data_IF_119294441391
#
_entry.id   IF_119294441391
#
_cell.length_a   1.000
_cell.length_b   1.000
_cell.length_c   1.000
_cell.angle_alpha   90.00
_cell.angle_beta   90.00
_cell.angle_gamma   90.00
#
_symmetry.space_group_name_H-M   'P 1'
#
loop_
_entity.id
_entity.type
_entity.pdbx_description
1 polymer ?
2 polymer ?
3 polymer ?
4 branched ?
5 non-polymer ?
6 non-polymer ?
7 non-polymer ?
8 water ?
#
# COMPACT_ATOMS: atom_id res chain seq x y z
N UNK A 1 -8.06 13.91 -14.20
CA UNK A 1 -8.95 12.73 -14.29
C UNK A 1 -9.62 12.42 -12.96
N UNK A 2 -9.97 11.15 -12.72
CA UNK A 2 -10.62 10.76 -11.45
C UNK A 2 -9.64 10.73 -10.28
N UNK A 3 -10.17 10.96 -9.09
CA UNK A 3 -9.35 10.94 -7.91
C UNK A 3 -10.07 10.18 -6.81
N UNK A 4 -9.33 9.75 -5.80
CA UNK A 4 -9.92 8.98 -4.73
C UNK A 4 -9.40 9.29 -3.33
N UNK A 5 -10.27 9.07 -2.35
CA UNK A 5 -9.96 9.26 -0.95
C UNK A 5 -10.17 7.89 -0.31
N UNK A 6 -9.10 7.28 0.19
CA UNK A 6 -9.19 5.97 0.81
C UNK A 6 -8.54 5.92 2.17
N UNK A 7 -9.07 5.06 3.02
CA UNK A 7 -8.55 4.88 4.36
C UNK A 7 -8.33 3.41 4.63
N UNK A 8 -7.15 3.07 5.14
CA UNK A 8 -6.86 1.70 5.48
C UNK A 8 -6.82 1.60 7.00
N UNK A 9 -7.79 0.87 7.55
CA UNK A 9 -7.91 0.70 8.98
C UNK A 9 -7.67 -0.75 9.40
N UNK A 10 -6.77 -0.92 10.36
CA UNK A 10 -6.42 -2.23 10.87
C UNK A 10 -6.47 -2.23 12.39
N UNK A 11 -7.00 -3.31 12.96
CA UNK A 11 -7.08 -3.45 14.41
C UNK A 11 -6.61 -4.88 14.72
N UNK A 12 -5.59 -4.99 15.56
CA UNK A 12 -5.06 -6.31 15.90
C UNK A 12 -4.95 -6.57 17.39
N UNK A 13 -5.50 -7.69 17.82
CA UNK A 13 -5.44 -8.09 19.22
C UNK A 13 -4.10 -8.80 19.46
N UNK A 14 -3.54 -8.62 20.65
CA UNK A 14 -2.28 -9.25 20.99
C UNK A 14 -2.34 -9.70 22.44
N UNK A 15 -3.09 -10.79 22.69
CA UNK A 15 -3.27 -11.37 24.03
C UNK A 15 -1.98 -11.47 24.83
N UNK A 16 -2.05 -11.01 26.08
CA UNK A 16 -0.90 -11.06 26.97
C UNK A 16 0.12 -9.98 26.73
N UNK A 17 -0.21 -9.04 25.86
CA UNK A 17 0.71 -7.96 25.54
C UNK A 17 0.01 -6.62 25.62
N UNK A 18 -1.17 -6.59 26.22
CA UNK A 18 -1.91 -5.34 26.35
C UNK A 18 -3.01 -5.09 25.33
N UNK A 19 -3.32 -3.81 25.14
CA UNK A 19 -4.36 -3.35 24.22
C UNK A 19 -4.11 -3.67 22.76
N UNK A 20 -5.18 -3.82 21.96
CA UNK A 20 -5.01 -4.11 20.54
C UNK A 20 -4.31 -2.94 19.85
N UNK A 21 -3.62 -3.21 18.76
CA UNK A 21 -2.96 -2.13 18.05
C UNK A 21 -3.92 -1.61 16.99
N UNK A 22 -4.11 -0.29 16.96
CA UNK A 22 -5.01 0.30 15.99
C UNK A 22 -4.31 1.26 15.04
N UNK A 23 -4.71 1.21 13.77
CA UNK A 23 -4.11 2.06 12.77
C UNK A 23 -5.08 2.61 11.75
N UNK A 24 -4.73 3.79 11.23
CA UNK A 24 -5.51 4.47 10.21
C UNK A 24 -4.52 5.12 9.26
N UNK A 25 -4.57 4.74 8.00
CA UNK A 25 -3.68 5.35 7.02
C UNK A 25 -4.55 5.83 5.89
N UNK A 26 -4.46 7.13 5.59
CA UNK A 26 -5.26 7.69 4.54
C UNK A 26 -4.45 8.00 3.30
N UNK A 27 -5.11 7.86 2.15
CA UNK A 27 -4.47 8.13 0.87
C UNK A 27 -5.39 8.93 -0.03
N UNK A 28 -4.78 9.82 -0.81
CA UNK A 28 -5.50 10.58 -1.81
C UNK A 28 -4.78 10.08 -3.06
N UNK A 29 -5.47 9.24 -3.83
CA UNK A 29 -4.88 8.62 -5.01
C UNK A 29 -3.79 7.67 -4.51
N UNK A 30 -2.59 7.76 -5.05
CA UNK A 30 -1.52 6.87 -4.62
C UNK A 30 -0.60 7.59 -3.64
N UNK A 31 -1.12 8.61 -2.97
CA UNK A 31 -0.32 9.39 -2.04
C UNK A 31 -0.84 9.34 -0.59
N UNK A 32 0.01 8.88 0.33
CA UNK A 32 -0.36 8.81 1.75
C UNK A 32 -0.24 10.20 2.36
N UNK A 33 -1.32 10.68 2.97
CA UNK A 33 -1.33 12.02 3.55
C UNK A 33 -1.67 12.12 5.03
N UNK A 34 -2.22 11.06 5.61
CA UNK A 34 -2.54 11.08 7.04
C UNK A 34 -2.30 9.72 7.68
N UNK A 35 -2.11 9.71 8.98
CA UNK A 35 -1.84 8.46 9.68
C UNK A 35 -2.11 8.54 11.17
N UNK A 36 -2.49 7.40 11.73
CA UNK A 36 -2.73 7.29 13.16
C UNK A 36 -2.28 5.91 13.59
N UNK A 37 -1.41 5.87 14.59
CA UNK A 37 -0.91 4.61 15.10
C UNK A 37 -0.93 4.66 16.62
N UNK A 38 -1.88 3.93 17.20
CA UNK A 38 -2.07 3.87 18.64
C UNK A 38 -0.83 3.41 19.39
N UNK A 39 0.19 2.98 18.64
CA UNK A 39 1.43 2.51 19.24
C UNK A 39 2.47 3.59 19.44
N UNK A 40 2.06 4.84 19.26
CA UNK A 40 2.98 5.95 19.47
C UNK A 40 2.85 6.22 20.95
N UNK A 41 3.90 6.79 21.54
CA UNK A 41 3.87 7.08 22.98
C UNK A 41 2.58 7.86 23.23
N UNK A 42 2.46 9.00 22.55
CA UNK A 42 1.28 9.84 22.65
C UNK A 42 0.56 9.79 21.30
N UNK A 43 -0.35 8.82 21.13
CA UNK A 43 -1.09 8.66 19.88
C UNK A 43 -1.81 9.93 19.44
N UNK A 44 -1.55 10.35 18.20
CA UNK A 44 -2.20 11.52 17.62
C UNK A 44 -2.18 11.44 16.10
N UNK A 45 -3.14 12.12 15.46
CA UNK A 45 -3.22 12.12 14.01
C UNK A 45 -2.08 12.98 13.47
N UNK A 46 -1.32 12.45 12.52
CA UNK A 46 -0.21 13.21 11.97
C UNK A 46 -0.34 13.33 10.47
N UNK A 47 0.22 14.40 9.89
CA UNK A 47 0.19 14.60 8.44
C UNK A 47 1.34 13.81 7.85
N UNK A 48 1.13 13.27 6.66
CA UNK A 48 2.13 12.47 5.98
C UNK A 48 2.60 13.20 4.75
N UNK A 49 1.78 14.13 4.28
CA UNK A 49 2.12 14.91 3.10
C UNK A 49 2.30 16.37 3.49
N UNK A 50 3.16 17.07 2.75
CA UNK A 50 3.46 18.47 2.99
C UNK A 50 2.22 19.35 3.03
N UNK A 51 1.44 19.29 1.96
CA UNK A 51 0.24 20.12 1.84
C UNK A 51 -0.78 20.01 2.97
N UNK A 52 -0.70 18.96 3.78
CA UNK A 52 -1.67 18.85 4.87
C UNK A 52 -1.35 19.85 5.97
N UNK A 53 -0.33 20.68 5.73
CA UNK A 53 0.08 21.69 6.69
C UNK A 53 -0.92 22.83 6.67
N UNK A 54 -1.71 22.91 5.59
CA UNK A 54 -2.71 23.95 5.42
C UNK A 54 -3.96 23.77 6.28
N UNK A 55 -3.94 22.74 7.12
CA UNK A 55 -5.06 22.47 8.02
C UNK A 55 -4.71 23.02 9.40
N UNK A 56 -5.66 23.69 10.03
CA UNK A 56 -5.44 24.28 11.34
C UNK A 56 -5.39 23.26 12.47
N UNK A 57 -5.07 23.72 13.68
CA UNK A 57 -4.99 22.88 14.88
C UNK A 57 -6.26 22.09 15.17
N UNK A 58 -7.41 22.69 14.86
CA UNK A 58 -8.69 22.05 15.11
C UNK A 58 -8.89 20.78 14.27
N UNK A 59 -8.33 20.77 13.07
CA UNK A 59 -8.45 19.60 12.20
C UNK A 59 -7.86 18.40 12.91
N UNK A 60 -6.58 18.52 13.25
CA UNK A 60 -5.84 17.45 13.92
C UNK A 60 -6.45 17.00 15.25
N UNK A 61 -7.11 17.91 15.95
CA UNK A 61 -7.72 17.58 17.22
C UNK A 61 -8.95 16.70 17.01
N UNK A 62 -9.80 17.11 16.08
CA UNK A 62 -11.01 16.38 15.78
C UNK A 62 -10.69 15.01 15.16
N UNK A 63 -9.71 14.96 14.26
CA UNK A 63 -9.35 13.69 13.65
C UNK A 63 -8.76 12.77 14.71
N UNK A 64 -7.95 13.33 15.59
CA UNK A 64 -7.38 12.53 16.65
C UNK A 64 -8.49 11.98 17.55
N UNK A 65 -9.43 12.83 17.96
CA UNK A 65 -10.52 12.35 18.80
C UNK A 65 -11.31 11.27 18.07
N UNK A 66 -11.73 11.55 16.85
CA UNK A 66 -12.47 10.57 16.06
C UNK A 66 -11.68 9.26 15.98
N UNK A 67 -10.39 9.35 15.71
CA UNK A 67 -9.55 8.18 15.60
C UNK A 67 -9.55 7.35 16.89
N UNK A 68 -9.47 8.01 18.04
CA UNK A 68 -9.45 7.31 19.31
C UNK A 68 -10.78 6.61 19.56
N UNK A 69 -11.87 7.23 19.13
CA UNK A 69 -13.18 6.65 19.30
C UNK A 69 -13.21 5.42 18.42
N UNK A 70 -12.72 5.55 17.20
CA UNK A 70 -12.66 4.43 16.28
C UNK A 70 -11.91 3.27 16.94
N UNK A 71 -10.76 3.57 17.53
CA UNK A 71 -9.94 2.55 18.20
C UNK A 71 -10.74 1.77 19.26
N UNK A 72 -11.56 2.47 20.03
CA UNK A 72 -12.37 1.83 21.05
C UNK A 72 -13.41 0.90 20.43
N UNK A 73 -14.10 1.41 19.42
CA UNK A 73 -15.11 0.63 18.71
C UNK A 73 -14.56 -0.70 18.22
N UNK A 74 -13.35 -0.68 17.65
CA UNK A 74 -12.73 -1.91 17.14
C UNK A 74 -12.29 -2.83 18.28
N UNK A 75 -11.89 -2.25 19.40
CA UNK A 75 -11.49 -3.04 20.55
C UNK A 75 -12.72 -3.87 20.94
N UNK A 76 -13.89 -3.25 20.84
CA UNK A 76 -15.14 -3.93 21.15
C UNK A 76 -15.42 -4.97 20.07
N UNK A 77 -15.26 -4.58 18.81
CA UNK A 77 -15.49 -5.49 17.69
C UNK A 77 -14.71 -6.79 17.83
N UNK A 78 -13.42 -6.68 18.13
CA UNK A 78 -12.57 -7.87 18.29
C UNK A 78 -13.13 -8.78 19.36
N UNK A 79 -13.73 -8.18 20.38
CA UNK A 79 -14.34 -8.91 21.50
C UNK A 79 -15.60 -9.62 21.00
N UNK A 80 -16.40 -8.90 20.23
CA UNK A 80 -17.62 -9.45 19.68
C UNK A 80 -17.36 -10.61 18.76
N UNK A 81 -16.44 -10.42 17.81
CA UNK A 81 -16.12 -11.47 16.86
C UNK A 81 -15.75 -12.79 17.52
N UNK A 82 -15.13 -12.73 18.69
CA UNK A 82 -14.78 -13.96 19.39
C UNK A 82 -16.05 -14.74 19.73
N UNK A 83 -17.11 -14.02 20.06
CA UNK A 83 -18.37 -14.68 20.39
C UNK A 83 -19.07 -15.14 19.13
N UNK A 84 -19.17 -14.25 18.15
CA UNK A 84 -19.83 -14.59 16.90
C UNK A 84 -19.25 -15.90 16.38
N UNK A 85 -17.93 -16.02 16.45
CA UNK A 85 -17.21 -17.19 15.97
C UNK A 85 -16.87 -18.25 17.02
N UNK A 86 -17.24 -18.02 18.27
CA UNK A 86 -16.95 -18.99 19.32
C UNK A 86 -15.46 -19.36 19.31
N UNK A 87 -14.60 -18.35 19.47
CA UNK A 87 -13.15 -18.56 19.47
C UNK A 87 -12.54 -18.23 20.82
N UNK A 88 -11.34 -18.75 21.04
CA UNK A 88 -10.60 -18.53 22.28
C UNK A 88 -10.15 -17.09 22.46
N UNK A 89 -10.02 -16.67 23.72
CA UNK A 89 -9.56 -15.32 24.03
C UNK A 89 -8.04 -15.24 24.04
N UNK A 90 -7.38 -16.37 23.81
CA UNK A 90 -5.93 -16.38 23.82
C UNK A 90 -5.25 -16.18 22.47
N UNK A 91 -6.01 -16.29 21.39
CA UNK A 91 -5.45 -16.13 20.06
C UNK A 91 -5.48 -14.73 19.50
N UNK A 92 -4.62 -14.46 18.54
CA UNK A 92 -4.54 -13.15 17.92
C UNK A 92 -5.48 -13.07 16.72
N UNK A 93 -6.12 -11.93 16.53
CA UNK A 93 -7.06 -11.74 15.42
C UNK A 93 -6.94 -10.36 14.79
N UNK A 94 -7.28 -10.29 13.52
CA UNK A 94 -7.19 -9.05 12.76
C UNK A 94 -8.47 -8.63 12.08
N UNK A 95 -8.80 -7.34 12.21
CA UNK A 95 -9.97 -6.78 11.56
C UNK A 95 -9.39 -5.77 10.57
N UNK A 96 -9.88 -5.77 9.34
CA UNK A 96 -9.40 -4.86 8.31
C UNK A 96 -10.58 -4.19 7.63
N UNK A 97 -10.42 -2.91 7.34
CA UNK A 97 -11.47 -2.17 6.66
C UNK A 97 -10.93 -1.18 5.66
N UNK A 98 -11.53 -1.14 4.49
CA UNK A 98 -11.11 -0.20 3.49
C UNK A 98 -12.34 0.63 3.16
N UNK A 99 -12.24 1.94 3.35
CA UNK A 99 -13.35 2.83 3.08
C UNK A 99 -12.87 3.94 2.18
N UNK A 100 -13.72 4.33 1.24
CA UNK A 100 -13.33 5.40 0.34
C UNK A 100 -14.41 5.87 -0.60
N UNK A 101 -14.06 6.86 -1.41
CA UNK A 101 -14.97 7.40 -2.40
C UNK A 101 -14.11 7.91 -3.53
N UNK A 102 -14.68 7.96 -4.72
CA UNK A 102 -13.95 8.44 -5.90
C UNK A 102 -14.81 9.47 -6.60
N UNK A 103 -14.17 10.49 -7.15
CA UNK A 103 -14.88 11.54 -7.87
C UNK A 103 -14.33 11.67 -9.28
N UNK A 104 -15.16 12.17 -10.18
CA UNK A 104 -14.73 12.36 -11.55
C UNK A 104 -13.85 13.59 -11.58
N UNK A 105 -13.39 13.99 -12.76
CA UNK A 105 -12.55 15.17 -12.86
C UNK A 105 -13.37 16.42 -12.55
N UNK A 106 -14.68 16.29 -12.61
CA UNK A 106 -15.56 17.42 -12.31
C UNK A 106 -15.84 17.54 -10.82
N UNK A 107 -15.39 16.55 -10.04
CA UNK A 107 -15.59 16.59 -8.60
C UNK A 107 -16.84 15.92 -8.07
N UNK A 108 -17.61 15.29 -8.96
CA UNK A 108 -18.83 14.60 -8.55
C UNK A 108 -18.58 13.12 -8.23
N UNK A 109 -19.36 12.56 -7.31
CA UNK A 109 -19.19 11.17 -6.89
C UNK A 109 -19.35 10.13 -7.98
N UNK A 110 -18.33 9.30 -8.12
CA UNK A 110 -18.36 8.21 -9.07
C UNK A 110 -18.79 6.95 -8.31
N UNK A 111 -18.17 6.73 -7.16
CA UNK A 111 -18.52 5.59 -6.32
C UNK A 111 -17.89 5.62 -4.93
N UNK A 112 -18.57 5.01 -3.98
CA UNK A 112 -18.10 4.96 -2.61
C UNK A 112 -18.11 3.53 -2.15
N UNK A 113 -17.36 3.21 -1.10
CA UNK A 113 -17.32 1.84 -0.64
C UNK A 113 -16.76 1.66 0.75
N UNK A 114 -17.09 0.53 1.36
CA UNK A 114 -16.60 0.17 2.69
C UNK A 114 -16.70 -1.34 2.84
N UNK A 115 -15.55 -1.98 3.02
CA UNK A 115 -15.49 -3.42 3.17
C UNK A 115 -14.62 -3.85 4.36
N UNK A 116 -15.15 -4.80 5.13
CA UNK A 116 -14.46 -5.34 6.29
C UNK A 116 -13.94 -6.75 6.02
N UNK A 117 -12.95 -7.16 6.81
CA UNK A 117 -12.34 -8.47 6.70
C UNK A 117 -11.92 -8.89 8.10
N UNK A 118 -12.13 -10.16 8.42
CA UNK A 118 -11.73 -10.65 9.71
C UNK A 118 -10.71 -11.74 9.42
N UNK A 119 -9.55 -11.65 10.07
CA UNK A 119 -8.47 -12.61 9.88
C UNK A 119 -8.18 -12.95 8.42
N UNK A 120 -8.11 -11.93 7.58
CA UNK A 120 -7.80 -12.16 6.18
C UNK A 120 -8.93 -12.50 5.26
N UNK A 121 -10.14 -12.64 5.76
CA UNK A 121 -11.26 -12.99 4.90
C UNK A 121 -12.41 -12.00 4.90
N UNK A 122 -13.12 -11.96 3.77
CA UNK A 122 -14.27 -11.07 3.60
C UNK A 122 -15.26 -11.21 4.75
N UNK A 123 -15.76 -10.09 5.24
CA UNK A 123 -16.71 -10.12 6.34
C UNK A 123 -18.05 -9.54 5.88
N UNK A 124 -18.06 -8.22 5.67
CA UNK A 124 -19.27 -7.54 5.23
C UNK A 124 -18.90 -6.38 4.33
N UNK A 125 -19.77 -6.04 3.40
CA UNK A 125 -19.49 -4.93 2.50
C UNK A 125 -20.74 -4.21 2.05
N UNK A 126 -20.60 -2.91 1.82
CA UNK A 126 -21.71 -2.09 1.35
C UNK A 126 -21.78 -2.33 -0.16
N UNK A 127 -22.96 -2.59 -0.70
CA UNK A 127 -23.08 -2.81 -2.15
C UNK A 127 -22.93 -1.48 -2.87
N UNK A 128 -22.63 -1.53 -4.17
CA UNK A 128 -22.46 -0.29 -4.93
C UNK A 128 -23.63 0.66 -4.77
N UNK A 129 -24.82 0.11 -4.56
CA UNK A 129 -26.02 0.94 -4.39
C UNK A 129 -25.90 1.84 -3.16
N UNK A 130 -24.99 1.49 -2.26
CA UNK A 130 -24.78 2.26 -1.04
C UNK A 130 -26.03 2.20 -0.16
N UNK A 131 -26.95 1.29 -0.49
CA UNK A 131 -28.18 1.16 0.28
C UNK A 131 -28.18 -0.06 1.17
N UNK A 132 -27.61 -1.16 0.71
CA UNK A 132 -27.59 -2.38 1.50
C UNK A 132 -26.23 -3.03 1.66
N UNK A 133 -26.13 -3.93 2.63
CA UNK A 133 -24.90 -4.66 2.93
C UNK A 133 -24.93 -6.10 2.45
N UNK A 134 -23.76 -6.66 2.20
CA UNK A 134 -23.67 -8.06 1.79
C UNK A 134 -22.68 -8.76 2.73
N UNK A 135 -23.15 -9.87 3.31
CA UNK A 135 -22.36 -10.65 4.28
C UNK A 135 -21.72 -11.92 3.73
N UNK A 136 -20.45 -12.12 4.08
CA UNK A 136 -19.71 -13.30 3.64
C UNK A 136 -20.14 -14.56 4.37
N UNK A 137 -20.42 -14.46 5.66
CA UNK A 137 -20.87 -15.61 6.45
C UNK A 137 -22.02 -15.27 7.38
N UNK A 138 -22.43 -16.24 8.19
CA UNK A 138 -23.53 -16.03 9.13
C UNK A 138 -23.17 -15.04 10.22
N UNK A 139 -21.90 -14.95 10.55
CA UNK A 139 -21.46 -14.01 11.57
C UNK A 139 -21.73 -12.58 11.10
N UNK A 140 -21.27 -12.27 9.88
CA UNK A 140 -21.48 -10.96 9.31
C UNK A 140 -22.97 -10.67 9.12
N UNK A 141 -23.79 -11.71 9.05
CA UNK A 141 -25.23 -11.51 8.87
C UNK A 141 -25.81 -10.85 10.12
N UNK A 142 -25.33 -11.27 11.28
CA UNK A 142 -25.79 -10.70 12.54
C UNK A 142 -25.53 -9.20 12.50
N UNK A 143 -24.33 -8.85 12.02
CA UNK A 143 -23.91 -7.47 11.90
C UNK A 143 -24.83 -6.75 10.92
N UNK A 144 -25.07 -7.38 9.77
CA UNK A 144 -25.95 -6.81 8.75
C UNK A 144 -27.29 -6.42 9.36
N UNK A 145 -27.90 -7.35 10.08
CA UNK A 145 -29.18 -7.07 10.71
C UNK A 145 -29.07 -5.90 11.67
N UNK A 146 -28.07 -5.95 12.56
CA UNK A 146 -27.87 -4.88 13.54
C UNK A 146 -27.84 -3.51 12.89
N UNK A 147 -26.93 -3.34 11.93
CA UNK A 147 -26.78 -2.08 11.21
C UNK A 147 -28.05 -1.66 10.49
N UNK A 148 -28.86 -2.64 10.09
CA UNK A 148 -30.11 -2.36 9.38
C UNK A 148 -31.11 -1.72 10.32
N UNK A 149 -31.17 -2.23 11.55
CA UNK A 149 -32.09 -1.70 12.53
C UNK A 149 -31.63 -0.34 13.04
N UNK A 150 -30.33 -0.09 12.93
CA UNK A 150 -29.76 1.17 13.38
C UNK A 150 -29.66 2.19 12.26
N UNK A 151 -29.99 1.77 11.04
CA UNK A 151 -29.92 2.67 9.92
C UNK A 151 -28.51 3.02 9.50
N UNK A 152 -27.56 2.15 9.82
CA UNK A 152 -26.15 2.38 9.47
C UNK A 152 -25.89 2.64 7.99
N UNK A 153 -26.52 1.86 7.12
CA UNK A 153 -26.32 2.04 5.68
C UNK A 153 -26.55 3.50 5.30
N UNK A 154 -27.69 4.02 5.73
CA UNK A 154 -28.08 5.39 5.45
C UNK A 154 -27.05 6.40 5.98
N UNK A 155 -26.51 6.12 7.15
CA UNK A 155 -25.52 7.01 7.77
C UNK A 155 -24.22 7.01 6.96
N UNK A 156 -23.73 5.80 6.68
CA UNK A 156 -22.49 5.65 5.92
C UNK A 156 -22.61 6.30 4.55
N UNK A 157 -23.78 6.19 3.94
CA UNK A 157 -24.01 6.77 2.62
C UNK A 157 -23.91 8.31 2.68
N UNK A 158 -24.36 8.89 3.79
CA UNK A 158 -24.29 10.34 3.96
C UNK A 158 -22.82 10.73 3.94
N UNK A 159 -22.00 9.94 4.63
CA UNK A 159 -20.57 10.18 4.69
C UNK A 159 -19.94 10.13 3.29
N UNK A 160 -20.18 9.04 2.59
CA UNK A 160 -19.63 8.83 1.27
C UNK A 160 -19.97 9.97 0.30
N UNK A 161 -21.25 10.28 0.21
CA UNK A 161 -21.71 11.32 -0.71
C UNK A 161 -21.35 12.74 -0.28
N UNK A 162 -21.36 12.99 1.03
CA UNK A 162 -21.06 14.32 1.50
C UNK A 162 -19.64 14.43 2.01
N UNK A 163 -19.48 14.21 3.31
CA UNK A 163 -18.18 14.29 3.99
C UNK A 163 -17.00 13.80 3.14
N UNK A 164 -17.07 12.55 2.69
CA UNK A 164 -16.00 11.98 1.89
C UNK A 164 -15.75 12.77 0.61
N UNK A 165 -16.82 13.06 -0.13
CA UNK A 165 -16.66 13.81 -1.38
C UNK A 165 -16.14 15.23 -1.15
N UNK A 166 -16.68 15.90 -0.15
CA UNK A 166 -16.27 17.27 0.12
C UNK A 166 -14.84 17.38 0.66
N UNK A 167 -14.43 16.44 1.50
CA UNK A 167 -13.07 16.52 2.01
C UNK A 167 -12.07 16.20 0.92
N UNK A 168 -12.43 15.29 0.02
CA UNK A 168 -11.54 14.93 -1.07
C UNK A 168 -11.25 16.14 -1.96
N UNK A 169 -12.29 16.91 -2.26
CA UNK A 169 -12.16 18.11 -3.10
C UNK A 169 -11.19 19.07 -2.48
N UNK A 170 -11.38 19.33 -1.20
CA UNK A 170 -10.54 20.24 -0.44
C UNK A 170 -9.08 19.80 -0.50
N UNK A 171 -8.85 18.53 -0.21
CA UNK A 171 -7.50 17.98 -0.22
C UNK A 171 -6.83 18.15 -1.57
N UNK A 172 -7.60 17.99 -2.64
CA UNK A 172 -7.07 18.12 -4.00
C UNK A 172 -6.80 19.58 -4.29
N UNK A 173 -7.58 20.44 -3.67
CA UNK A 173 -7.40 21.86 -3.86
C UNK A 173 -6.10 22.28 -3.19
N UNK A 174 -5.93 21.89 -1.93
CA UNK A 174 -4.74 22.25 -1.15
C UNK A 174 -3.43 21.66 -1.62
N UNK A 175 -3.47 20.44 -2.13
CA UNK A 175 -2.24 19.80 -2.60
C UNK A 175 -2.19 19.70 -4.10
N UNK A 176 -2.92 20.56 -4.79
CA UNK A 176 -2.95 20.56 -6.23
C UNK A 176 -1.53 20.42 -6.79
N UNK A 177 -0.60 21.20 -6.25
CA UNK A 177 0.78 21.17 -6.72
C UNK A 177 1.41 19.78 -6.67
N UNK A 178 0.98 18.95 -5.73
CA UNK A 178 1.54 17.61 -5.61
C UNK A 178 0.65 16.51 -6.19
N UNK A 179 -0.64 16.54 -5.84
CA UNK A 179 -1.58 15.53 -6.31
C UNK A 179 -1.93 15.59 -7.80
N UNK A 180 -1.71 16.73 -8.45
CA UNK A 180 -2.05 16.84 -9.86
C UNK A 180 -0.85 16.87 -10.80
N UNK A 181 0.34 16.61 -10.27
CA UNK A 181 1.53 16.62 -11.09
C UNK A 181 1.64 15.33 -11.88
N UNK A 182 2.69 15.24 -12.69
CA UNK A 182 2.93 14.05 -13.48
C UNK A 182 4.43 13.87 -13.68
N UNK A 183 5.01 12.92 -12.94
CA UNK A 183 6.43 12.66 -13.06
C UNK A 183 6.61 11.61 -14.14
N UNK A 184 7.33 11.95 -15.20
CA UNK A 184 7.53 11.02 -16.30
C UNK A 184 8.53 9.92 -15.97
N UNK A 185 8.24 8.69 -16.40
CA UNK A 185 9.09 7.50 -16.18
C UNK A 185 10.42 7.56 -16.90
N UNK A 186 11.49 7.15 -16.22
CA UNK A 186 12.81 7.09 -16.85
C UNK A 186 13.02 5.58 -16.95
N UNK A 187 13.28 5.09 -18.15
CA UNK A 187 13.43 3.65 -18.33
C UNK A 187 14.80 3.19 -18.83
N UNK A 188 15.15 1.97 -18.47
CA UNK A 188 16.39 1.35 -18.90
C UNK A 188 16.28 -0.17 -18.84
N UNK A 189 17.20 -0.86 -19.49
CA UNK A 189 17.19 -2.32 -19.54
C UNK A 189 18.50 -2.93 -19.08
N UNK A 190 18.41 -4.00 -18.28
CA UNK A 190 19.57 -4.71 -17.78
C UNK A 190 19.59 -6.10 -18.39
N UNK A 191 20.81 -6.63 -18.56
CA UNK A 191 21.08 -7.93 -19.18
C UNK A 191 21.72 -8.91 -18.20
N UNK A 192 21.20 -10.14 -18.17
CA UNK A 192 21.72 -11.18 -17.27
C UNK A 192 21.81 -12.56 -17.92
N UNK A 193 23.02 -13.07 -18.09
CA UNK A 193 23.22 -14.39 -18.68
C UNK A 193 22.59 -15.48 -17.82
N UNK A 194 22.23 -16.59 -18.46
CA UNK A 194 21.62 -17.72 -17.77
C UNK A 194 22.22 -19.01 -18.30
N UNK A 195 21.96 -20.13 -17.62
CA UNK A 195 22.52 -21.39 -18.12
C UNK A 195 21.75 -21.79 -19.38
N UNK A 196 22.49 -22.29 -20.37
CA UNK A 196 21.90 -22.74 -21.63
C UNK A 196 21.58 -21.61 -22.63
N UNK A 197 22.63 -20.95 -23.09
CA UNK A 197 22.53 -19.87 -24.07
C UNK A 197 21.24 -19.05 -24.10
N UNK A 198 20.83 -18.58 -22.92
CA UNK A 198 19.65 -17.75 -22.79
C UNK A 198 20.01 -16.62 -21.85
N UNK A 199 19.53 -15.41 -22.13
CA UNK A 199 19.83 -14.27 -21.27
C UNK A 199 18.51 -13.73 -20.74
N UNK A 200 18.59 -13.00 -19.63
CA UNK A 200 17.40 -12.40 -19.04
C UNK A 200 17.40 -10.93 -19.41
N UNK A 201 16.24 -10.41 -19.82
CA UNK A 201 16.15 -9.01 -20.17
C UNK A 201 15.20 -8.33 -19.22
N UNK A 202 15.72 -7.48 -18.33
CA UNK A 202 14.86 -6.79 -17.38
C UNK A 202 14.66 -5.31 -17.75
N UNK A 203 13.41 -4.92 -17.87
CA UNK A 203 13.08 -3.54 -18.21
C UNK A 203 12.62 -2.75 -16.99
N UNK A 204 13.32 -1.65 -16.68
CA UNK A 204 12.99 -0.81 -15.53
C UNK A 204 12.34 0.53 -15.89
N UNK A 205 11.38 0.94 -15.07
CA UNK A 205 10.69 2.22 -15.22
C UNK A 205 10.82 2.92 -13.87
N UNK A 206 11.46 4.08 -13.82
CA UNK A 206 11.68 4.77 -12.53
C UNK A 206 11.10 6.18 -12.35
N UNK A 207 11.01 6.58 -11.08
CA UNK A 207 10.53 7.89 -10.69
C UNK A 207 9.30 8.49 -11.34
N UNK A 208 8.25 7.70 -11.49
CA UNK A 208 7.04 8.20 -12.12
C UNK A 208 5.88 8.42 -11.16
N UNK A 209 4.90 9.19 -11.61
CA UNK A 209 3.70 9.49 -10.81
C UNK A 209 2.65 10.07 -11.72
N UNK A 210 1.38 9.63 -11.56
CA UNK A 210 0.91 8.63 -10.59
C UNK A 210 1.45 7.20 -10.79
N UNK A 211 1.00 6.30 -9.92
CA UNK A 211 1.42 4.91 -9.94
C UNK A 211 1.04 4.09 -11.17
N UNK A 212 -0.15 4.32 -11.72
CA UNK A 212 -0.59 3.54 -12.88
C UNK A 212 0.38 3.61 -14.04
N UNK A 213 0.84 2.45 -14.49
CA UNK A 213 1.79 2.36 -15.57
C UNK A 213 1.67 1.01 -16.26
N UNK A 214 2.18 0.91 -17.48
CA UNK A 214 2.11 -0.37 -18.18
C UNK A 214 3.46 -0.72 -18.83
N UNK A 215 3.95 -1.91 -18.51
CA UNK A 215 5.21 -2.42 -19.04
C UNK A 215 4.98 -3.70 -19.82
N UNK A 216 5.43 -3.72 -21.08
CA UNK A 216 5.28 -4.90 -21.90
C UNK A 216 6.52 -5.16 -22.76
N UNK A 217 6.76 -6.43 -23.05
CA UNK A 217 7.87 -6.83 -23.89
C UNK A 217 7.29 -7.24 -25.25
N UNK A 218 8.04 -7.05 -26.32
CA UNK A 218 7.55 -7.40 -27.64
C UNK A 218 8.56 -8.08 -28.56
N UNK A 219 8.02 -8.81 -29.52
CA UNK A 219 8.80 -9.54 -30.52
C UNK A 219 7.93 -9.70 -31.76
N UNK A 220 8.34 -9.08 -32.86
CA UNK A 220 7.57 -9.13 -34.11
C UNK A 220 6.38 -8.21 -33.97
N UNK A 221 6.45 -7.30 -32.99
CA UNK A 221 5.36 -6.38 -32.78
C UNK A 221 4.25 -6.96 -31.93
N UNK A 222 4.46 -8.18 -31.43
CA UNK A 222 3.48 -8.85 -30.59
C UNK A 222 3.94 -8.83 -29.13
N UNK A 223 2.99 -8.77 -28.19
CA UNK A 223 3.32 -8.72 -26.77
C UNK A 223 3.48 -10.11 -26.16
N UNK A 224 4.55 -10.29 -25.37
CA UNK A 224 4.85 -11.56 -24.71
C UNK A 224 4.33 -11.63 -23.28
N UNK A 225 3.26 -10.88 -23.00
CA UNK A 225 2.66 -10.82 -21.68
C UNK A 225 2.75 -12.05 -20.77
N UNK A 226 2.32 -13.20 -21.27
CA UNK A 226 2.33 -14.42 -20.48
C UNK A 226 3.71 -14.99 -20.13
N UNK A 227 4.74 -14.63 -20.89
CA UNK A 227 6.07 -15.15 -20.62
C UNK A 227 6.99 -14.18 -19.90
N UNK A 228 6.39 -13.12 -19.36
CA UNK A 228 7.15 -12.12 -18.64
C UNK A 228 7.05 -12.34 -17.14
N UNK A 229 8.05 -11.85 -16.43
CA UNK A 229 8.06 -11.92 -14.98
C UNK A 229 8.08 -10.45 -14.60
N UNK A 230 7.38 -10.09 -13.53
CA UNK A 230 7.36 -8.70 -13.12
C UNK A 230 6.94 -8.50 -11.68
N UNK A 231 7.27 -7.34 -11.13
CA UNK A 231 6.89 -7.04 -9.76
C UNK A 231 5.75 -6.04 -9.78
N UNK A 232 5.03 -5.92 -8.67
CA UNK A 232 3.93 -4.98 -8.60
C UNK A 232 4.52 -3.59 -8.48
N UNK A 233 3.94 -2.63 -9.20
CA UNK A 233 4.42 -1.26 -9.13
C UNK A 233 4.64 -0.99 -7.64
N UNK A 234 5.72 -0.31 -7.30
CA UNK A 234 6.01 -0.07 -5.90
C UNK A 234 6.48 1.35 -5.57
N UNK A 235 6.28 1.79 -4.31
CA UNK A 235 6.71 3.13 -3.91
C UNK A 235 8.21 3.16 -3.65
N UNK A 236 8.84 4.27 -3.99
CA UNK A 236 10.28 4.41 -3.81
C UNK A 236 10.60 5.37 -2.66
N UNK A 237 9.62 5.60 -1.79
CA UNK A 237 9.81 6.46 -0.64
C UNK A 237 9.94 7.97 -0.83
N UNK A 238 9.66 8.46 -2.03
CA UNK A 238 9.74 9.90 -2.28
C UNK A 238 8.48 10.39 -2.98
N UNK A 239 7.44 9.56 -2.95
CA UNK A 239 6.20 9.93 -3.59
C UNK A 239 6.11 9.42 -5.02
N UNK A 240 7.23 8.90 -5.52
CA UNK A 240 7.22 8.37 -6.88
C UNK A 240 7.16 6.86 -6.78
N UNK A 241 7.00 6.20 -7.92
CA UNK A 241 6.92 4.75 -7.94
C UNK A 241 7.83 4.17 -9.03
N UNK A 242 8.06 2.86 -8.99
CA UNK A 242 8.90 2.18 -9.97
C UNK A 242 8.34 0.80 -10.28
N UNK A 243 8.92 0.15 -11.28
CA UNK A 243 8.47 -1.18 -11.67
C UNK A 243 9.39 -1.78 -12.70
N UNK A 244 9.49 -3.10 -12.71
CA UNK A 244 10.31 -3.76 -13.71
C UNK A 244 9.60 -5.00 -14.20
N UNK A 245 9.85 -5.33 -15.46
CA UNK A 245 9.26 -6.50 -16.09
C UNK A 245 10.37 -7.15 -16.92
N UNK A 246 10.46 -8.48 -16.85
CA UNK A 246 11.50 -9.18 -17.58
C UNK A 246 11.03 -10.30 -18.52
N UNK A 247 11.95 -10.79 -19.33
CA UNK A 247 11.69 -11.87 -20.26
C UNK A 247 13.01 -12.59 -20.58
N UNK A 248 12.94 -13.92 -20.68
CA UNK A 248 14.11 -14.74 -20.99
C UNK A 248 14.18 -14.95 -22.51
N UNK A 249 15.34 -14.71 -23.09
CA UNK A 249 15.50 -14.86 -24.54
C UNK A 249 16.75 -15.63 -24.96
N UNK A 250 16.86 -15.94 -26.28
CA UNK A 250 18.00 -16.67 -26.82
C UNK A 250 19.22 -15.75 -26.95
N UNK A 251 20.37 -16.21 -26.49
CA UNK A 251 21.57 -15.40 -26.61
C UNK A 251 21.74 -15.11 -28.10
N UNK A 252 22.00 -13.85 -28.43
CA UNK A 252 22.18 -13.47 -29.82
C UNK A 252 20.88 -13.00 -30.45
N UNK A 253 19.80 -13.00 -29.67
CA UNK A 253 18.48 -12.57 -30.15
C UNK A 253 17.91 -11.47 -29.25
N UNK A 254 18.78 -10.76 -28.54
CA UNK A 254 18.33 -9.71 -27.64
C UNK A 254 17.73 -8.54 -28.42
N UNK A 255 18.48 -8.05 -29.39
CA UNK A 255 18.06 -6.93 -30.23
C UNK A 255 16.68 -7.15 -30.86
N UNK A 256 16.21 -8.38 -30.81
CA UNK A 256 14.90 -8.73 -31.36
C UNK A 256 13.76 -8.28 -30.45
N UNK A 257 14.06 -8.08 -29.18
CA UNK A 257 13.03 -7.68 -28.22
C UNK A 257 13.11 -6.20 -27.83
N UNK A 258 11.95 -5.61 -27.60
CA UNK A 258 11.86 -4.20 -27.23
C UNK A 258 10.92 -4.03 -26.04
N UNK A 259 11.24 -3.08 -25.17
CA UNK A 259 10.40 -2.82 -24.02
C UNK A 259 9.52 -1.63 -24.31
N UNK A 260 8.23 -1.74 -23.98
CA UNK A 260 7.27 -0.67 -24.19
C UNK A 260 6.73 -0.17 -22.87
N UNK A 261 6.79 1.16 -22.67
CA UNK A 261 6.34 1.77 -21.42
C UNK A 261 5.31 2.87 -21.67
N UNK A 262 4.10 2.64 -21.18
CA UNK A 262 3.02 3.60 -21.34
C UNK A 262 2.69 4.20 -19.98
N UNK A 263 2.64 5.52 -19.93
CA UNK A 263 2.35 6.23 -18.68
C UNK A 263 1.70 7.58 -18.95
N UNK A 264 0.93 8.05 -17.98
CA UNK A 264 0.26 9.33 -18.08
C UNK A 264 1.25 10.46 -18.34
N UNK A 265 2.53 10.18 -18.10
CA UNK A 265 3.56 11.19 -18.31
C UNK A 265 4.38 10.93 -19.55
N UNK A 266 3.87 10.09 -20.44
CA UNK A 266 4.60 9.79 -21.67
C UNK A 266 3.71 10.05 -22.88
N UNK A 267 3.75 11.27 -23.41
CA UNK A 267 2.94 11.64 -24.57
C UNK A 267 2.91 10.51 -25.60
N UNK A 268 4.06 9.89 -25.80
CA UNK A 268 4.20 8.76 -26.73
C UNK A 268 4.94 7.64 -26.00
N UNK A 269 4.43 6.41 -26.10
CA UNK A 269 5.05 5.24 -25.46
C UNK A 269 6.54 5.11 -25.74
N UNK A 270 7.31 4.83 -24.69
CA UNK A 270 8.75 4.65 -24.81
C UNK A 270 9.01 3.30 -25.45
N UNK A 271 10.10 3.22 -26.19
CA UNK A 271 10.49 1.98 -26.82
C UNK A 271 12.00 1.85 -26.74
N UNK A 272 12.46 0.73 -26.21
CA UNK A 272 13.90 0.48 -26.08
C UNK A 272 14.25 -0.99 -26.09
N UNK A 273 15.41 -1.30 -26.68
CA UNK A 273 15.92 -2.66 -26.75
C UNK A 273 17.17 -2.66 -25.88
N UNK A 274 17.95 -3.74 -25.96
CA UNK A 274 19.16 -3.80 -25.17
C UNK A 274 20.39 -3.42 -26.00
N UNK B 1 -5.75 -17.41 6.92
CA UNK B 1 -4.80 -16.66 6.06
C UNK B 1 -3.41 -16.55 6.69
N UNK B 2 -2.48 -17.34 6.17
CA UNK B 2 -1.09 -17.34 6.64
C UNK B 2 -0.24 -17.16 5.39
N UNK B 3 -0.07 -15.91 4.96
CA UNK B 3 0.70 -15.61 3.76
C UNK B 3 2.11 -15.11 4.06
N UNK B 4 3.09 -15.71 3.39
CA UNK B 4 4.48 -15.35 3.56
C UNK B 4 4.84 -14.09 2.78
N UNK B 5 5.56 -13.17 3.42
CA UNK B 5 5.97 -11.92 2.78
C UNK B 5 6.99 -12.04 1.66
N UNK B 6 6.91 -11.10 0.74
CA UNK B 6 7.84 -11.03 -0.37
C UNK B 6 8.68 -9.79 -0.07
N UNK B 7 9.99 -9.96 0.06
CA UNK B 7 10.86 -8.82 0.37
C UNK B 7 11.59 -8.31 -0.87
N UNK B 8 11.37 -7.05 -1.19
CA UNK B 8 12.02 -6.43 -2.35
C UNK B 8 12.88 -5.25 -1.89
N UNK B 9 14.15 -5.26 -2.31
CA UNK B 9 15.10 -4.21 -1.95
C UNK B 9 15.58 -3.47 -3.20
N UNK B 10 15.39 -2.15 -3.19
CA UNK B 10 15.76 -1.33 -4.33
C UNK B 10 16.06 0.10 -3.92
N UNK B 11 16.73 0.83 -4.82
CA UNK B 11 17.06 2.22 -4.58
C UNK B 11 16.16 3.08 -5.47
N UNK B 12 16.02 4.35 -5.12
CA UNK B 12 15.18 5.27 -5.89
C UNK B 12 15.83 5.63 -7.22
N UNK B 13 17.10 6.00 -7.18
CA UNK B 13 17.81 6.36 -8.40
C UNK B 13 18.84 5.31 -8.71
N UNK B 14 19.29 5.25 -9.97
CA UNK B 14 20.31 4.24 -10.27
C UNK B 14 21.54 4.61 -9.42
N UNK B 15 22.12 3.64 -8.71
CA UNK B 15 23.29 3.90 -7.86
C UNK B 15 24.54 4.49 -8.55
N UNK B 16 25.09 5.51 -7.92
CA UNK B 16 26.29 6.19 -8.37
C UNK B 16 27.08 6.45 -7.10
N UNK B 17 28.17 5.73 -6.91
CA UNK B 17 28.99 5.89 -5.72
C UNK B 17 29.24 7.34 -5.34
N UNK B 18 28.88 7.70 -4.12
CA UNK B 18 29.11 9.06 -3.67
C UNK B 18 27.90 9.99 -3.69
N UNK B 19 26.98 9.82 -4.62
CA UNK B 19 25.83 10.72 -4.64
C UNK B 19 24.62 10.10 -3.92
N UNK B 20 23.98 10.89 -3.05
CA UNK B 20 22.80 10.54 -2.24
C UNK B 20 21.73 9.82 -3.03
N UNK B 21 21.03 8.93 -2.34
CA UNK B 21 19.97 8.15 -2.97
C UNK B 21 19.05 7.74 -1.82
N UNK B 22 18.16 6.80 -2.10
CA UNK B 22 17.26 6.27 -1.08
C UNK B 22 17.21 4.75 -1.22
N UNK B 23 17.32 4.02 -0.12
CA UNK B 23 17.23 2.57 -0.21
C UNK B 23 15.86 2.17 0.32
N UNK B 24 15.14 1.38 -0.47
CA UNK B 24 13.81 0.94 -0.12
C UNK B 24 13.72 -0.55 0.16
N UNK B 25 12.88 -0.91 1.12
CA UNK B 25 12.60 -2.31 1.43
C UNK B 25 11.09 -2.39 1.49
N UNK B 26 10.52 -3.03 0.48
CA UNK B 26 9.07 -3.18 0.37
C UNK B 26 8.68 -4.61 0.74
N UNK B 27 7.99 -4.76 1.86
CA UNK B 27 7.56 -6.09 2.29
C UNK B 27 6.08 -6.18 1.95
N UNK B 28 5.74 -7.12 1.07
CA UNK B 28 4.37 -7.26 0.58
C UNK B 28 3.77 -8.66 0.65
N UNK B 29 2.45 -8.70 0.45
CA UNK B 29 1.68 -9.95 0.43
C UNK B 29 1.81 -10.83 1.66
N UNK B 30 1.72 -10.25 2.85
CA UNK B 30 1.84 -11.05 4.07
C UNK B 30 0.65 -10.95 5.01
N UNK B 31 0.47 -11.98 5.83
CA UNK B 31 -0.62 -12.05 6.80
C UNK B 31 -0.26 -13.16 7.80
N UNK B 32 -0.51 -12.95 9.10
CA UNK B 32 -1.10 -11.79 9.78
C UNK B 32 -0.22 -10.54 9.73
N UNK B 33 -0.77 -9.38 10.13
CA UNK B 33 -0.11 -8.08 10.15
C UNK B 33 1.15 -7.88 10.99
N UNK B 34 1.28 -8.64 12.08
CA UNK B 34 2.47 -8.48 12.90
C UNK B 34 3.72 -8.85 12.13
N UNK B 35 4.64 -7.90 12.00
CA UNK B 35 5.87 -8.14 11.27
C UNK B 35 7.00 -7.29 11.85
N UNK B 36 8.24 -7.70 11.58
CA UNK B 36 9.40 -6.99 12.07
C UNK B 36 10.35 -6.75 10.90
N UNK B 37 10.62 -5.49 10.62
CA UNK B 37 11.48 -5.10 9.51
C UNK B 37 12.67 -4.27 9.97
N UNK B 38 13.84 -4.65 9.48
CA UNK B 38 15.08 -3.99 9.86
C UNK B 38 15.98 -3.82 8.62
N UNK B 39 16.51 -2.61 8.43
CA UNK B 39 17.40 -2.35 7.31
C UNK B 39 18.83 -2.29 7.84
N UNK B 40 19.73 -3.01 7.17
CA UNK B 40 21.12 -3.10 7.61
C UNK B 40 22.15 -2.54 6.63
N UNK B 41 23.21 -1.98 7.18
CA UNK B 41 24.33 -1.45 6.40
C UNK B 41 25.59 -2.13 6.94
N UNK B 42 26.25 -2.92 6.10
CA UNK B 42 27.43 -3.65 6.50
C UNK B 42 27.11 -4.47 7.74
N UNK B 43 25.96 -5.13 7.68
CA UNK B 43 25.52 -5.99 8.76
C UNK B 43 25.09 -5.28 10.03
N UNK B 44 24.93 -3.96 9.97
CA UNK B 44 24.51 -3.22 11.14
C UNK B 44 23.15 -2.54 10.95
N UNK B 45 22.35 -2.53 12.01
CA UNK B 45 21.03 -1.93 11.98
C UNK B 45 21.10 -0.44 11.68
N UNK B 46 20.39 -0.01 10.65
CA UNK B 46 20.36 1.40 10.31
C UNK B 46 19.39 2.10 11.24
N UNK B 47 19.86 3.14 11.95
CA UNK B 47 19.05 3.91 12.90
C UNK B 47 17.72 4.49 12.40
N UNK B 48 17.70 5.78 12.08
CA UNK B 48 16.46 6.45 11.66
C UNK B 48 15.89 5.91 10.35
N UNK B 49 15.09 4.86 10.45
CA UNK B 49 14.46 4.25 9.29
C UNK B 49 13.03 4.73 9.26
N UNK B 50 12.47 4.91 8.07
CA UNK B 50 11.11 5.36 7.92
C UNK B 50 10.16 4.29 7.39
N UNK B 51 9.03 4.14 8.08
CA UNK B 51 8.03 3.19 7.65
C UNK B 51 6.92 4.02 7.02
N UNK B 52 6.50 3.62 5.82
CA UNK B 52 5.46 4.34 5.13
C UNK B 52 4.67 3.41 4.22
N UNK B 53 3.72 3.97 3.48
CA UNK B 53 2.90 3.23 2.55
C UNK B 53 2.35 1.90 3.06
N UNK B 54 1.69 1.93 4.21
CA UNK B 54 1.11 0.72 4.77
C UNK B 54 -0.25 0.55 4.12
N UNK B 55 -0.51 -0.62 3.54
CA UNK B 55 -1.81 -0.83 2.90
C UNK B 55 -2.05 -2.32 2.68
N UNK B 56 -3.19 -2.63 2.08
CA UNK B 56 -3.48 -4.02 1.76
C UNK B 56 -4.22 -4.13 0.44
N UNK B 57 -4.07 -5.28 -0.20
CA UNK B 57 -4.69 -5.53 -1.50
C UNK B 57 -6.07 -6.14 -1.35
N UNK B 58 -6.68 -6.49 -2.49
CA UNK B 58 -8.01 -7.08 -2.51
C UNK B 58 -8.15 -8.40 -1.74
N UNK B 59 -7.05 -9.16 -1.63
CA UNK B 59 -7.09 -10.43 -0.91
C UNK B 59 -6.73 -10.21 0.57
N UNK B 60 -6.56 -8.94 0.93
CA UNK B 60 -6.26 -8.51 2.30
C UNK B 60 -4.83 -8.68 2.82
N UNK B 61 -3.92 -9.10 1.95
CA UNK B 61 -2.52 -9.28 2.31
C UNK B 61 -1.96 -7.89 2.60
N UNK B 62 -0.98 -7.80 3.50
CA UNK B 62 -0.40 -6.51 3.83
C UNK B 62 0.81 -6.07 3.01
N UNK B 63 0.96 -4.75 2.91
CA UNK B 63 2.04 -4.08 2.19
C UNK B 63 2.55 -2.95 3.06
N UNK B 64 3.87 -2.88 3.26
CA UNK B 64 4.48 -1.83 4.08
C UNK B 64 5.83 -1.47 3.47
N UNK B 65 6.21 -0.20 3.60
CA UNK B 65 7.48 0.27 3.04
C UNK B 65 8.47 0.74 4.10
N UNK B 66 9.73 0.37 3.91
CA UNK B 66 10.80 0.77 4.81
C UNK B 66 11.80 1.50 3.92
N UNK B 67 12.16 2.71 4.29
CA UNK B 67 13.13 3.43 3.48
C UNK B 67 14.01 4.37 4.30
N UNK B 68 15.16 4.69 3.75
CA UNK B 68 16.13 5.55 4.40
C UNK B 68 17.06 6.17 3.38
N UNK B 69 17.59 7.33 3.71
CA UNK B 69 18.52 8.00 2.82
C UNK B 69 19.84 7.26 2.91
N UNK B 70 20.54 7.17 1.79
CA UNK B 70 21.84 6.49 1.78
C UNK B 70 22.69 6.94 0.60
N UNK B 71 24.01 6.85 0.76
CA UNK B 71 24.93 7.20 -0.30
C UNK B 71 25.79 5.97 -0.56
N UNK B 72 25.49 5.24 -1.63
CA UNK B 72 26.23 4.02 -1.99
C UNK B 72 27.72 4.17 -2.23
N UNK B 73 28.45 3.11 -1.89
CA UNK B 73 29.88 3.00 -2.07
C UNK B 73 30.03 1.74 -2.87
N UNK B 74 31.13 1.59 -3.60
CA UNK B 74 31.32 0.40 -4.41
C UNK B 74 31.42 -0.84 -3.52
N UNK B 75 31.73 -0.62 -2.24
CA UNK B 75 31.90 -1.75 -1.33
C UNK B 75 30.92 -1.95 -0.17
N UNK B 76 30.13 -0.93 0.19
CA UNK B 76 29.18 -1.12 1.27
C UNK B 76 28.03 -1.98 0.79
N UNK B 77 27.55 -2.87 1.65
CA UNK B 77 26.43 -3.73 1.31
C UNK B 77 25.23 -3.39 2.20
N UNK B 78 24.04 -3.56 1.65
CA UNK B 78 22.81 -3.27 2.36
C UNK B 78 21.87 -4.45 2.32
N UNK B 79 21.09 -4.64 3.37
CA UNK B 79 20.16 -5.74 3.41
C UNK B 79 18.94 -5.44 4.27
N UNK B 80 17.87 -6.19 4.02
CA UNK B 80 16.63 -6.04 4.77
C UNK B 80 16.28 -7.38 5.42
N UNK B 81 16.22 -7.37 6.75
CA UNK B 81 15.93 -8.57 7.53
C UNK B 81 14.51 -8.47 8.08
N UNK B 82 13.68 -9.46 7.76
CA UNK B 82 12.29 -9.46 8.19
C UNK B 82 11.88 -10.68 9.02
N UNK B 83 11.08 -10.44 10.05
CA UNK B 83 10.59 -11.49 10.94
C UNK B 83 9.07 -11.59 10.83
N UNK B 84 8.55 -12.79 10.57
CA UNK B 84 7.10 -13.00 10.43
C UNK B 84 6.68 -14.41 10.83
N UNK B 85 5.46 -14.56 11.36
CA UNK B 85 4.99 -15.87 11.80
C UNK B 85 5.10 -16.99 10.78
N UNK B 86 5.06 -16.63 9.50
CA UNK B 86 5.12 -17.62 8.43
C UNK B 86 6.51 -18.22 8.24
N UNK B 87 7.49 -17.72 8.98
CA UNK B 87 8.86 -18.21 8.86
C UNK B 87 9.49 -18.56 10.20
N UNK B 88 10.22 -19.66 10.24
CA UNK B 88 10.87 -20.10 11.46
C UNK B 88 11.93 -19.09 11.85
N UNK B 89 12.89 -18.86 10.95
CA UNK B 89 13.96 -17.93 11.20
C UNK B 89 13.84 -16.69 10.33
N UNK B 90 14.38 -15.55 10.79
CA UNK B 90 14.33 -14.30 10.05
C UNK B 90 14.87 -14.46 8.63
N UNK B 91 14.24 -13.79 7.68
CA UNK B 91 14.67 -13.84 6.29
C UNK B 91 15.33 -12.52 5.94
N UNK B 92 16.49 -12.58 5.31
CA UNK B 92 17.21 -11.38 4.94
C UNK B 92 17.45 -11.32 3.44
N UNK B 93 17.08 -10.19 2.83
CA UNK B 93 17.28 -10.01 1.40
C UNK B 93 18.36 -8.95 1.19
N UNK B 94 19.27 -9.21 0.27
CA UNK B 94 20.36 -8.28 0.01
C UNK B 94 20.10 -7.40 -1.20
N UNK B 95 20.61 -6.17 -1.14
CA UNK B 95 20.44 -5.22 -2.23
C UNK B 95 21.38 -5.58 -3.38
N UNK B 96 20.80 -5.80 -4.55
CA UNK B 96 21.54 -6.16 -5.76
C UNK B 96 21.65 -4.95 -6.65
N UNK B 97 22.81 -4.30 -6.65
CA UNK B 97 23.02 -3.13 -7.47
C UNK B 97 22.85 -3.43 -8.95
N UNK B 98 23.18 -4.64 -9.35
CA UNK B 98 23.11 -5.03 -10.76
C UNK B 98 21.81 -5.66 -11.29
N UNK B 99 20.73 -5.62 -10.52
CA UNK B 99 19.49 -6.23 -11.00
C UNK B 99 18.91 -5.54 -12.24
N UNK C 1 -11.11 13.36 5.51
CA UNK C 1 -11.53 12.95 6.89
C UNK C 1 -12.09 11.54 6.87
N UNK C 2 -11.50 10.65 7.66
CA UNK C 2 -11.96 9.27 7.73
C UNK C 2 -13.35 9.19 8.35
N UNK C 3 -14.09 8.11 8.05
CA UNK C 3 -15.43 7.92 8.59
C UNK C 3 -15.44 7.57 10.07
N UNK C 4 -16.59 7.71 10.69
CA UNK C 4 -16.77 7.40 12.08
C UNK C 4 -17.25 5.94 12.15
N UNK C 5 -16.41 5.03 12.64
CA UNK C 5 -16.79 3.63 12.73
C UNK C 5 -17.56 3.27 14.00
N UNK C 6 -18.58 2.43 13.85
CA UNK C 6 -19.38 1.99 15.00
C UNK C 6 -19.40 0.45 14.99
N UNK C 7 -19.40 -0.17 16.19
CA UNK C 7 -19.42 -1.62 16.41
C UNK C 7 -20.26 -2.44 15.46
N UNK C 8 -19.76 -3.63 15.15
CA UNK C 8 -20.45 -4.56 14.28
C UNK C 8 -21.08 -5.65 15.16
#
# INVERSE_FOLDING_TARGET
>A
GPHSLRYFVTAVSRPGLGEPRYMEVGYVDDTEFVRFDSDAENPRYEPRARWMEQEGPEYWERETQKAKGNEQSFRVDLRTLLGYYNQSKGGSHTIQVISGCEVGSDGRLLRGYQQYAYDGCDYIALNEDLKTWTAADMAALITKHKWEQAGEAERLRAYLEGTCVEWLRRYLKNGNATLLRTDSPKAHVTHHSRPEDKVTLRCWALGFYPADITLTWQLNGEELIQDMELVETRPAGDGTFQKWASVVVPLGKEQYYTCHVYHQGLPEPLTLRW
>B
IQKTPQIQVYSRHPPENGKPNILNCYVTQFHPPHIEIQMLKNGKKIPKVEMSDMSFSKDWSFYILAHTEFTPTETDTYACRVKHDSMAEPKTVYWDRDM
>C
SAPDFRPL
#
